data_IF_199402138075
#
_entry.id   IF_199402138075
#
_cell.length_a   1.000
_cell.length_b   1.000
_cell.length_c   1.000
_cell.angle_alpha   90.00
_cell.angle_beta   90.00
_cell.angle_gamma   90.00
#
_symmetry.space_group_name_H-M   'P 1'
#
loop_
_entity.id
_entity.type
_entity.pdbx_description
1 polymer ?
#
# COMPACT_ATOMS: atom_id res chain seq x y z
N UNK A 1 43.50 14.95 -12.16
CA UNK A 1 42.48 13.87 -11.78
C UNK A 1 42.63 12.21 -12.03
N UNK A 2 42.92 12.18 -11.52
CA UNK A 2 43.50 10.31 -11.29
C UNK A 2 41.84 9.62 -11.87
N UNK A 3 42.05 8.27 -12.75
CA UNK A 3 40.76 7.70 -13.38
C UNK A 3 40.36 7.02 -11.80
N UNK A 4 41.12 6.65 -11.01
CA UNK A 4 41.22 5.88 -9.55
C UNK A 4 40.19 7.01 -8.65
N UNK A 5 40.10 7.95 -8.62
CA UNK A 5 39.51 8.77 -7.97
C UNK A 5 38.13 8.95 -8.89
N UNK A 6 37.86 9.20 -9.80
CA UNK A 6 36.92 9.15 -10.71
C UNK A 6 36.11 7.84 -10.35
N UNK A 7 36.83 6.69 -10.50
CA UNK A 7 35.90 5.38 -10.51
C UNK A 7 35.16 5.25 -8.43
N UNK A 8 36.36 5.80 -7.73
CA UNK A 8 35.70 6.06 -6.06
C UNK A 8 34.10 7.13 -6.25
N UNK A 9 34.16 8.53 -7.20
CA UNK A 9 33.05 8.89 -6.70
C UNK A 9 32.07 8.33 -7.28
N UNK A 10 31.88 7.22 -8.59
CA UNK A 10 30.69 6.97 -8.97
C UNK A 10 30.66 5.30 -8.45
N UNK A 11 31.48 4.60 -7.57
CA UNK A 11 31.16 3.77 -6.47
C UNK A 11 29.83 4.64 -5.68
N UNK A 12 30.87 5.92 -4.42
CA UNK A 12 30.06 6.74 -3.83
C UNK A 12 28.18 7.20 -4.59
N UNK A 13 28.58 7.67 -5.51
CA UNK A 13 27.10 8.30 -6.41
C UNK A 13 26.13 6.94 -5.74
N UNK A 14 26.65 5.75 -6.92
CA UNK A 14 25.40 4.81 -6.71
C UNK A 14 25.02 4.07 -5.42
N UNK A 15 26.41 3.96 -4.70
CA UNK A 15 25.55 3.69 -2.93
C UNK A 15 24.47 4.90 -2.31
N UNK A 16 25.50 6.24 -2.48
CA UNK A 16 24.12 7.30 -1.93
C UNK A 16 22.91 7.42 -3.10
N UNK A 17 22.94 6.80 -4.15
CA UNK A 17 21.32 6.81 -5.06
C UNK A 17 20.35 5.70 -4.62
N UNK A 18 21.38 4.21 -4.44
CA UNK A 18 20.75 3.20 -3.42
C UNK A 18 20.32 3.40 -2.26
N UNK A 19 20.83 3.76 -1.53
CA UNK A 19 20.67 4.09 -0.82
C UNK A 19 19.59 4.91 0.21
N UNK A 20 19.20 6.48 -1.18
CA UNK A 20 18.46 7.01 -0.91
C UNK A 20 16.95 6.64 -1.33
N UNK A 21 17.12 6.15 -2.68
CA UNK A 21 15.81 5.53 -3.08
C UNK A 21 15.47 4.20 -1.98
N UNK A 22 16.18 3.31 -1.66
CA UNK A 22 15.66 2.34 -0.24
C UNK A 22 14.90 2.73 0.27
N UNK A 23 15.27 3.99 1.31
CA UNK A 23 14.83 4.36 2.25
C UNK A 23 13.24 4.91 1.73
N UNK A 24 13.48 5.78 0.81
CA UNK A 24 11.35 6.37 -0.05
C UNK A 24 11.23 5.12 0.10
N UNK A 25 11.83 3.68 -0.70
CA UNK A 25 10.78 2.82 -0.60
C UNK A 25 10.22 2.45 0.29
N UNK A 26 10.98 2.35 1.74
CA UNK A 26 10.61 1.90 3.03
C UNK A 26 9.90 2.70 3.42
N UNK A 27 10.01 3.98 3.51
CA UNK A 27 9.06 4.89 3.86
C UNK A 27 8.11 5.08 3.30
N UNK A 28 7.35 5.15 1.87
CA UNK A 28 6.43 4.71 1.03
C UNK A 28 6.01 3.69 1.58
N UNK A 29 6.39 2.78 1.88
CA UNK A 29 5.75 1.34 2.42
C UNK A 29 4.95 1.51 3.94
N UNK A 30 5.66 2.08 5.02
CA UNK A 30 5.38 2.29 5.99
C UNK A 30 3.81 3.49 5.84
N UNK A 31 4.05 4.53 5.22
CA UNK A 31 2.98 5.37 5.17
C UNK A 31 1.82 3.87 4.35
N UNK A 32 2.20 3.29 3.35
CA UNK A 32 0.70 2.72 2.74
C UNK A 32 0.50 1.67 3.77
N UNK A 33 1.16 0.84 4.65
CA UNK A 33 0.80 0.34 5.58
C UNK A 33 -0.05 0.77 6.70
N UNK A 34 -0.26 2.25 7.22
CA UNK A 34 -0.67 3.17 7.62
C UNK A 34 -2.21 3.49 7.51
N UNK A 35 -2.21 3.17 6.11
CA UNK A 35 -3.58 3.26 5.90
C UNK A 35 -4.68 2.43 6.21
N UNK A 36 -4.69 1.39 6.28
CA UNK A 36 -5.34 0.12 6.66
C UNK A 36 -5.45 0.28 8.14
N UNK A 37 -4.96 1.28 8.79
CA UNK A 37 -5.32 1.61 10.51
C UNK A 37 -6.49 3.11 10.55
N UNK A 38 -6.33 3.92 9.34
CA UNK A 38 -7.20 4.67 9.27
C UNK A 38 -9.08 4.17 8.90
N UNK A 39 -8.96 2.76 8.58
CA UNK A 39 -10.38 2.21 8.02
C UNK A 39 -11.22 1.56 9.67
N UNK A 40 -12.30 2.62 9.64
CA UNK A 40 -12.85 2.17 10.80
C UNK A 40 -13.50 0.66 10.82
N UNK A 41 -13.33 0.29 11.83
CA UNK A 41 -14.12 -1.16 11.98
C UNK A 41 -12.38 -2.81 12.12
N UNK A 42 -11.70 -2.19 11.36
CA UNK A 42 -10.91 -2.71 10.97
C UNK A 42 -9.89 -2.83 12.66
N UNK A 43 -9.67 -3.79 13.39
CA UNK A 43 -8.68 -3.95 14.49
C UNK A 43 -7.31 -4.28 13.91
N UNK A 44 -6.13 -4.12 14.72
CA UNK A 44 -5.24 -4.50 14.58
C UNK A 44 -4.82 -5.55 14.42
N UNK A 45 -5.70 -6.64 14.69
CA UNK A 45 -5.72 -8.49 14.33
C UNK A 45 -5.61 -8.63 12.87
N UNK A 46 -6.68 -8.09 12.35
CA UNK A 46 -7.45 -7.76 10.83
C UNK A 46 -6.53 -6.95 10.05
N UNK A 47 -5.83 -6.19 10.66
CA UNK A 47 -4.60 -4.77 9.57
C UNK A 47 -3.65 -5.96 9.63
N UNK A 48 -3.01 -6.85 10.57
CA UNK A 48 -1.83 -7.69 10.33
C UNK A 48 -2.17 -8.89 9.59
N UNK A 49 -3.59 -9.62 9.84
CA UNK A 49 -3.72 -10.46 8.86
C UNK A 49 -3.79 -9.79 7.61
N UNK A 50 -4.48 -9.19 6.97
CA UNK A 50 -4.63 -8.35 5.73
C UNK A 50 -3.12 -7.80 5.04
N UNK A 51 -1.97 -7.26 6.00
CA UNK A 51 -0.92 -7.26 5.70
C UNK A 51 0.17 -8.83 5.30
N UNK A 52 -0.32 -9.59 6.36
CA UNK A 52 0.45 -10.64 6.40
C UNK A 52 0.31 -11.85 4.89
N UNK A 53 -0.88 -11.58 4.48
CA UNK A 53 -1.25 -12.11 3.23
C UNK A 53 -1.22 -11.68 2.02
N UNK A 54 -1.38 -10.09 2.58
CA UNK A 54 -1.68 -9.68 0.91
C UNK A 54 -0.83 -8.40 0.73
N UNK A 55 -0.45 -8.34 1.54
CA UNK A 55 1.44 -7.66 1.48
C UNK A 55 1.04 -5.87 2.05
N UNK A 56 0.59 -5.33 0.87
CA UNK A 56 0.50 -3.91 0.98
C UNK A 56 -0.71 -3.13 1.13
N UNK A 57 -1.18 -2.37 1.03
CA UNK A 57 -2.47 -1.81 0.79
C UNK A 57 -2.49 -1.28 -0.45
N UNK A 58 -1.33 -1.19 -1.62
CA UNK A 58 -1.69 -0.84 -2.86
C UNK A 58 -1.90 -2.32 -3.69
N UNK A 59 -1.70 -3.42 -3.07
CA UNK A 59 -1.73 -4.22 -3.64
C UNK A 59 -3.56 -5.28 -3.12
N UNK A 60 -3.63 -4.93 -1.84
CA UNK A 60 -5.60 -5.01 -1.55
C UNK A 60 -6.28 -3.61 -2.98
N UNK A 61 -5.84 -2.76 -2.47
CA UNK A 61 -6.90 -2.01 -3.41
C UNK A 61 -7.25 -2.34 -5.04
N UNK A 62 -5.94 -3.52 -5.76
CA UNK A 62 -5.85 -4.00 -6.92
C UNK A 62 -6.79 -5.18 -7.15
N UNK A 63 -7.42 -5.76 -5.66
CA UNK A 63 -7.74 -7.23 -5.45
C UNK A 63 -9.36 -6.85 -5.83
N UNK A 64 -10.05 -7.59 -6.36
CA UNK A 64 -11.01 -7.72 -6.10
C UNK A 64 -12.13 -7.72 -4.43
N UNK A 65 -12.95 -7.23 -4.04
CA UNK A 65 -13.38 -7.30 -2.76
C UNK A 65 -13.88 -8.88 -1.97
N UNK A 66 -14.42 -9.83 -2.85
CA UNK A 66 -14.24 -10.68 -2.51
C UNK A 66 -13.05 -11.92 -2.39
N UNK A 67 -12.15 -11.44 -3.26
CA UNK A 67 -10.54 -12.01 -3.21
C UNK A 67 -10.41 -11.51 -1.72
N UNK A 68 -10.40 -10.33 -1.21
CA UNK A 68 -9.86 -10.14 -0.15
C UNK A 68 -10.72 -10.53 1.35
N UNK A 69 -12.17 -10.81 1.10
CA UNK A 69 -12.78 -11.14 2.14
C UNK A 69 -11.96 -12.68 2.52
N UNK A 70 -11.87 -13.40 0.82
CA UNK A 70 -11.69 -14.91 0.96
C UNK A 70 -10.07 -14.96 1.40
N UNK A 71 -9.12 -14.32 1.64
CA UNK A 71 -7.73 -13.96 2.29
C UNK A 71 -7.98 -14.17 3.87
N UNK A 72 -8.65 -13.14 4.31
CA UNK A 72 -8.74 -12.74 5.78
C UNK A 72 -9.73 -13.51 6.62
N UNK A 73 -9.42 -14.96 7.04
CA UNK A 73 -10.84 -15.50 8.25
C UNK A 73 -11.35 -14.46 8.80
N UNK A 74 -12.54 -14.90 8.99
CA UNK A 74 -13.73 -13.34 9.86
C UNK A 74 -13.52 -12.09 9.14
N UNK A 75 -12.94 -11.60 8.45
CA UNK A 75 -13.24 -10.55 7.32
C UNK A 75 -14.55 -10.68 6.60
N UNK A 76 -15.80 -10.04 6.54
CA UNK A 76 -17.41 -9.91 5.88
C UNK A 76 -16.83 -9.20 4.33
N UNK A 77 -17.87 -9.66 2.92
CA UNK A 77 -17.69 -8.89 2.00
C UNK A 77 -17.87 -7.49 2.20
N UNK A 78 -18.88 -7.39 3.21
CA UNK A 78 -18.95 -5.75 2.95
C UNK A 78 -17.75 -4.86 4.04
N UNK A 79 -17.08 -5.34 4.58
CA UNK A 79 -15.77 -4.56 5.21
C UNK A 79 -14.64 -4.74 3.99
N UNK A 80 -14.74 -5.95 3.11
CA UNK A 80 -14.01 -6.04 2.36
C UNK A 80 -13.90 -4.92 1.01
N UNK A 81 -15.30 -4.62 1.08
CA UNK A 81 -15.48 -4.02 -0.14
C UNK A 81 -15.44 -2.33 0.44
N UNK A 82 -15.43 -2.20 1.94
CA UNK A 82 -15.29 -1.06 2.22
C UNK A 82 -14.23 -0.64 2.43
N UNK A 83 -13.22 -1.40 2.56
CA UNK A 83 -11.49 -1.99 2.78
C UNK A 83 -10.75 -1.77 0.39
N UNK A 84 -11.94 -2.12 0.01
CA UNK A 84 -11.55 -1.74 -1.45
C UNK A 84 -11.37 -0.37 -2.04
N UNK A 85 -13.27 0.01 -1.60
CA UNK A 85 -13.13 1.70 -1.56
C UNK A 85 -11.99 2.59 -0.91
N UNK A 86 -12.03 2.62 0.17
CA UNK A 86 -11.08 3.38 1.08
C UNK A 86 -9.67 3.73 0.71
N UNK A 87 -9.27 2.39 0.52
CA UNK A 87 -8.14 2.54 0.39
C UNK A 87 -7.50 2.98 -1.81
N UNK A 88 -8.89 2.71 -2.49
CA UNK A 88 -8.11 3.41 -3.44
C UNK A 88 -8.60 4.82 -3.80
N UNK A 89 -9.54 5.39 -3.01
CA UNK A 89 -10.04 6.33 -2.96
C UNK A 89 -8.58 7.22 -2.05
N UNK A 90 -8.30 6.87 -1.47
CA UNK A 90 -6.79 7.36 -0.99
C UNK A 90 -5.46 6.90 -1.94
N UNK A 91 -5.34 6.24 -2.61
CA UNK A 91 -4.40 5.93 -3.57
C UNK A 91 -4.79 6.99 -4.30
N UNK A 92 -5.98 7.24 -4.57
CA UNK A 92 -5.89 8.16 -5.95
C UNK A 92 -6.34 7.63 -7.45
N UNK A 93 -6.13 6.06 -6.74
CA UNK A 93 -7.37 5.40 -7.80
C UNK A 93 -8.11 5.52 -8.84
N UNK A 94 -9.49 6.18 -7.99
CA UNK A 94 -10.52 6.61 -8.07
C UNK A 94 -10.31 7.79 -8.93
N UNK A 95 -10.13 7.94 -10.27
CA UNK A 95 -10.30 9.67 -10.89
C UNK A 95 -11.40 9.55 -11.22
N UNK A 96 -12.67 8.77 -10.96
CA UNK A 96 -14.06 8.76 -11.62
C UNK A 96 -15.05 8.84 -9.92
N UNK A 97 -15.67 9.52 -10.39
CA UNK A 97 -16.71 9.79 -9.33
C UNK A 97 -17.68 8.83 -8.54
N UNK A 98 -17.87 8.62 -7.26
CA UNK A 98 -18.53 7.28 -6.69
C UNK A 98 -20.35 7.65 -7.37
N UNK A 99 -20.33 6.37 -7.83
CA UNK A 99 -21.67 5.91 -8.44
C UNK A 99 -22.78 6.15 -7.54
N UNK A 100 -23.61 7.87 -7.94
CA UNK A 100 -24.66 8.18 -7.03
C UNK A 100 -25.58 6.97 -7.05
N UNK A 101 -25.28 6.34 -6.22
CA UNK A 101 -26.38 5.22 -5.96
C UNK A 101 -26.98 5.81 -4.96
N UNK A 102 -28.14 6.74 -4.81
CA UNK A 102 -29.25 7.53 -3.92
C UNK A 102 -30.36 6.45 -5.31
N UNK A 103 -30.72 5.75 -4.82
CA UNK A 103 -31.55 4.78 -5.22
C UNK A 103 -32.51 4.04 -4.34
N UNK A 104 -34.02 4.26 -4.04
CA UNK A 104 -34.85 4.03 -3.02
C UNK A 104 -34.62 2.62 -2.89
#
# INVERSE_FOLDING_TARGET
TGLALRLLQAIRDEAHRFAIGYHRQLREKRIKDSLLDEIPGIGTKRRMELLTRLGSAKRIASMEPEAIAAAVPGLGLTLAAQVHTFLRQRLGLDSSPPPSGDGE
#
